data_IF_355041374999
#
_entry.id   IF_355041374999
#
_cell.length_a   1.000
_cell.length_b   1.000
_cell.length_c   1.000
_cell.angle_alpha   90.00
_cell.angle_beta   90.00
_cell.angle_gamma   90.00
#
_symmetry.space_group_name_H-M   'P 1'
#
loop_
_entity.id
_entity.type
_entity.pdbx_description
1 polymer ?
#
# COMPACT_ATOMS: atom_id res chain seq x y z
N UNK A 1 1.68 -23.32 -19.88
CA UNK A 1 1.36 -23.36 -21.23
C UNK A 1 1.37 -24.76 -21.95
N UNK A 2 0.16 -24.35 -22.21
CA UNK A 2 -1.35 -25.46 -22.70
C UNK A 2 -0.62 -26.50 -23.82
N UNK A 3 -0.09 -27.76 -23.37
CA UNK A 3 0.94 -28.75 -24.21
C UNK A 3 -0.51 -28.98 -25.42
N UNK A 4 -1.61 -29.18 -25.21
CA UNK A 4 -2.36 -29.90 -25.87
C UNK A 4 -3.14 -29.31 -27.01
N UNK A 5 -3.28 -27.56 -26.75
CA UNK A 5 -3.37 -26.25 -27.46
C UNK A 5 -2.23 -25.77 -28.68
N UNK A 6 -1.15 -25.79 -27.69
CA UNK A 6 -0.04 -25.91 -29.29
C UNK A 6 0.39 -26.77 -29.78
N UNK A 7 0.06 -28.56 -29.59
CA UNK A 7 0.18 -29.61 -30.30
C UNK A 7 -1.43 -29.18 -30.82
N UNK A 8 -2.34 -29.12 -30.69
CA UNK A 8 -3.66 -29.24 -31.94
C UNK A 8 -3.10 -27.54 -32.80
N UNK A 9 -2.44 -26.72 -32.69
CA UNK A 9 -1.90 -25.62 -33.56
C UNK A 9 -0.91 -26.11 -34.62
N UNK A 10 0.05 -26.83 -34.14
CA UNK A 10 0.82 -27.63 -34.71
C UNK A 10 0.84 -28.51 -35.75
N UNK A 11 -0.32 -29.75 -35.34
CA UNK A 11 -0.87 -29.86 -36.50
C UNK A 11 -1.92 -29.58 -37.54
N UNK A 12 -2.62 -28.72 -37.14
CA UNK A 12 -3.41 -27.99 -38.06
C UNK A 12 -2.33 -26.97 -38.88
N UNK A 13 -1.66 -26.18 -38.58
CA UNK A 13 -0.36 -25.63 -39.70
C UNK A 13 0.21 -27.06 -40.58
N UNK A 14 0.69 -27.95 -40.03
CA UNK A 14 1.11 -28.84 -40.76
C UNK A 14 0.42 -29.20 -41.71
N UNK A 15 -0.72 -29.58 -41.24
CA UNK A 15 -1.88 -29.94 -42.35
C UNK A 15 -2.28 -29.13 -43.70
N UNK A 16 -2.01 -27.56 -43.11
CA UNK A 16 -2.55 -26.76 -43.96
C UNK A 16 -1.35 -26.17 -45.06
N UNK A 17 0.08 -26.22 -44.48
CA UNK A 17 1.01 -26.14 -45.23
C UNK A 17 1.82 -26.80 -46.01
N UNK A 18 1.75 -28.42 -45.46
CA UNK A 18 2.70 -29.38 -45.94
C UNK A 18 4.22 -29.76 -45.20
N UNK A 19 4.34 -28.47 -43.78
CA UNK A 19 5.45 -28.64 -43.53
C UNK A 19 4.91 -29.55 -41.80
N UNK A 20 6.39 -29.65 -41.18
CA UNK A 20 6.39 -30.26 -39.74
C UNK A 20 6.61 -28.94 -38.85
N UNK A 21 5.64 -28.91 -37.95
CA UNK A 21 5.38 -27.74 -37.18
C UNK A 21 6.23 -28.43 -35.57
N UNK A 22 6.21 -29.70 -35.64
CA UNK A 22 6.41 -30.59 -33.68
C UNK A 22 7.92 -29.77 -33.40
N UNK A 23 9.24 -29.20 -34.20
CA UNK A 23 10.04 -28.36 -34.12
C UNK A 23 9.59 -27.17 -32.89
N UNK A 24 8.82 -26.79 -33.52
CA UNK A 24 8.42 -25.22 -32.78
C UNK A 24 8.10 -25.12 -31.14
N UNK A 25 7.06 -26.48 -31.43
CA UNK A 25 6.36 -26.68 -30.38
C UNK A 25 7.50 -27.49 -28.81
N UNK A 26 8.64 -28.05 -29.53
CA UNK A 26 9.37 -28.17 -28.42
C UNK A 26 10.49 -27.49 -28.28
N UNK A 27 10.60 -26.17 -29.26
CA UNK A 27 11.18 -24.64 -28.92
C UNK A 27 10.09 -24.14 -28.05
N UNK A 28 8.93 -23.84 -28.39
CA UNK A 28 8.54 -22.90 -27.42
C UNK A 28 8.48 -23.20 -26.08
N UNK A 29 8.43 -25.06 -26.06
CA UNK A 29 8.18 -25.44 -24.56
C UNK A 29 9.76 -24.94 -23.51
N UNK A 30 10.90 -25.44 -24.62
CA UNK A 30 11.86 -25.30 -23.86
C UNK A 30 12.09 -23.61 -23.36
N UNK A 31 11.75 -22.75 -24.33
CA UNK A 31 12.03 -20.86 -23.71
C UNK A 31 10.88 -20.77 -22.86
N UNK A 32 9.43 -21.54 -22.81
CA UNK A 32 8.58 -21.43 -21.67
C UNK A 32 9.49 -21.99 -20.09
N UNK A 33 10.03 -23.03 -20.38
CA UNK A 33 10.58 -23.59 -19.22
C UNK A 33 11.67 -23.17 -18.58
N UNK A 34 12.53 -22.59 -19.57
CA UNK A 34 13.86 -21.55 -19.18
C UNK A 34 13.27 -20.36 -18.61
N UNK A 35 12.07 -19.75 -19.79
CA UNK A 35 11.72 -18.61 -18.07
C UNK A 35 10.98 -18.60 -16.88
N UNK A 36 10.15 -19.61 -16.72
CA UNK A 36 10.18 -20.33 -16.08
C UNK A 36 11.02 -20.42 -14.71
N UNK A 37 12.14 -21.27 -15.25
CA UNK A 37 13.33 -21.44 -14.44
C UNK A 37 14.04 -20.23 -13.88
N UNK A 38 13.67 -18.93 -14.85
CA UNK A 38 14.26 -17.48 -14.24
C UNK A 38 13.56 -16.73 -13.30
N UNK A 39 12.17 -17.21 -12.71
CA UNK A 39 11.35 -17.00 -11.81
C UNK A 39 12.19 -16.98 -10.23
N UNK A 40 11.74 -16.17 -9.41
CA UNK A 40 12.24 -16.44 -8.45
C UNK A 40 11.73 -17.72 -8.04
N UNK A 41 11.85 -18.79 -6.41
CA UNK A 41 10.93 -19.61 -6.08
C UNK A 41 9.90 -19.29 -5.45
N UNK A 42 8.91 -19.78 -5.88
CA UNK A 42 7.66 -19.85 -4.69
C UNK A 42 7.44 -19.87 -3.48
N UNK A 43 7.48 -18.72 -3.26
CA UNK A 43 7.46 -18.38 -1.43
C UNK A 43 5.72 -18.36 -1.32
N UNK A 44 5.60 -18.42 -0.23
CA UNK A 44 3.80 -18.17 0.45
C UNK A 44 3.94 -16.98 1.00
N UNK A 45 2.92 -16.17 0.66
CA UNK A 45 2.88 -15.16 1.70
C UNK A 45 2.54 -15.07 2.91
N UNK A 46 3.42 -14.22 3.67
CA UNK A 46 3.59 -14.10 4.89
C UNK A 46 4.15 -12.95 5.99
N UNK A 47 3.58 -12.85 7.09
CA UNK A 47 4.07 -11.47 7.73
C UNK A 47 5.32 -12.08 7.95
N UNK A 48 6.66 -11.34 8.03
CA UNK A 48 7.97 -11.63 8.96
C UNK A 48 8.14 -11.08 10.54
N UNK A 49 7.44 -9.82 9.60
CA UNK A 49 7.98 -8.93 11.67
C UNK A 49 8.13 -9.48 12.39
N UNK A 50 8.84 -9.36 13.28
CA UNK A 50 8.67 -10.23 14.73
C UNK A 50 8.62 -11.94 14.23
N UNK A 51 8.96 -12.03 13.15
CA UNK A 51 8.92 -13.84 13.05
C UNK A 51 7.56 -14.28 13.01
N UNK A 52 6.23 -13.12 12.39
CA UNK A 52 5.06 -13.71 12.33
C UNK A 52 4.37 -13.54 13.70
N UNK A 53 4.67 -12.94 14.93
CA UNK A 53 4.24 -13.38 15.86
C UNK A 53 3.40 -11.65 16.49
N UNK A 54 3.05 -11.34 17.39
CA UNK A 54 2.41 -10.14 17.64
C UNK A 54 3.13 -9.73 19.21
N UNK A 55 3.53 -8.20 18.51
CA UNK A 55 4.75 -7.48 19.53
C UNK A 55 3.86 -6.15 19.79
N UNK A 56 4.77 -5.89 20.29
CA UNK A 56 4.54 -3.97 21.32
C UNK A 56 5.32 -3.41 20.71
N UNK A 57 4.85 -1.98 19.83
CA UNK A 57 5.83 -0.85 19.54
C UNK A 57 4.73 0.48 20.66
N UNK A 58 6.11 1.20 20.51
CA UNK A 58 5.54 2.77 21.21
C UNK A 58 5.30 4.00 19.57
N UNK A 59 5.58 3.47 18.86
CA UNK A 59 5.47 4.58 17.63
C UNK A 59 3.68 4.23 17.03
N UNK A 60 3.57 5.21 16.22
CA UNK A 60 1.98 5.78 15.96
C UNK A 60 1.94 5.18 14.43
N UNK A 61 3.15 4.44 14.02
CA UNK A 61 2.97 3.93 12.39
C UNK A 61 4.17 2.64 12.44
N UNK A 62 4.34 2.00 11.79
CA UNK A 62 5.43 0.31 11.94
C UNK A 62 5.34 -0.15 10.28
N UNK A 63 6.19 -0.09 10.38
CA UNK A 63 6.82 -1.07 9.03
C UNK A 63 6.90 -2.51 9.49
N UNK A 64 5.72 -3.10 8.63
CA UNK A 64 5.93 -4.49 8.27
C UNK A 64 6.32 -4.70 7.20
N UNK A 65 7.26 -6.10 7.37
CA UNK A 65 7.53 -6.79 6.35
C UNK A 65 7.48 -8.17 6.23
N UNK A 66 7.25 -8.98 4.94
CA UNK A 66 6.84 -9.76 4.80
C UNK A 66 7.95 -10.47 3.50
N UNK A 67 7.17 -11.54 3.19
CA UNK A 67 7.44 -12.59 1.61
C UNK A 67 5.84 -12.90 1.17
N UNK A 68 6.42 -12.90 -0.21
CA UNK A 68 5.58 -13.86 -1.12
C UNK A 68 6.16 -13.62 -2.58
N UNK A 69 5.23 -14.15 -3.02
CA UNK A 69 5.72 -14.28 -4.73
C UNK A 69 5.43 -13.22 -5.81
N UNK A 70 6.14 -13.46 -6.97
CA UNK A 70 5.96 -12.50 -7.78
C UNK A 70 4.27 -12.34 -8.34
N UNK A 71 3.43 -13.49 -8.50
CA UNK A 71 1.93 -13.22 -8.41
C UNK A 71 1.62 -11.91 -7.45
N UNK A 72 1.80 -11.53 -6.41
CA UNK A 72 1.49 -10.93 -5.42
C UNK A 72 1.05 -9.14 -6.61
N UNK A 73 0.62 -9.06 -6.66
CA UNK A 73 -0.03 -7.59 -7.45
C UNK A 73 -0.60 -6.12 -6.87
N UNK A 74 -1.54 -6.77 -5.04
CA UNK A 74 -2.27 -5.81 -4.30
C UNK A 74 -1.93 -6.67 -3.16
N UNK A 75 -1.60 -5.78 -2.20
CA UNK A 75 -2.21 -6.10 -0.72
C UNK A 75 -2.73 -5.15 -0.19
N UNK A 76 -3.98 -5.88 0.49
CA UNK A 76 -4.87 -5.03 1.19
C UNK A 76 -4.51 -5.05 2.84
N UNK A 77 -4.91 -4.45 4.09
CA UNK A 77 -4.76 -4.47 5.17
C UNK A 77 -6.32 -4.05 5.66
N UNK A 78 -6.75 -4.94 6.38
CA UNK A 78 -8.20 -5.14 7.03
C UNK A 78 -9.31 -4.69 5.77
N UNK A 79 -8.89 -5.48 4.10
CA UNK A 79 -10.17 -4.60 3.16
C UNK A 79 -9.21 -3.50 2.83
N UNK A 80 -8.57 -2.86 3.08
CA UNK A 80 -8.41 -1.99 2.61
C UNK A 80 -6.81 -1.55 1.65
N UNK A 81 -6.79 -1.65 0.54
CA UNK A 81 -5.37 -1.60 -0.02
C UNK A 81 -4.58 -0.55 0.19
N UNK A 82 -3.22 -1.23 0.41
CA UNK A 82 -1.91 -0.08 0.51
C UNK A 82 -1.12 -0.43 -0.73
N UNK A 83 -0.40 1.06 -0.78
CA UNK A 83 0.89 0.85 -1.14
C UNK A 83 1.85 0.11 -0.78
N UNK A 84 2.88 -1.12 -2.00
CA UNK A 84 3.78 -1.92 -1.00
C UNK A 84 4.89 -1.45 -1.62
N UNK A 85 5.76 -1.22 -0.81
CA UNK A 85 7.40 -1.48 -1.16
C UNK A 85 8.20 -2.86 -0.88
N UNK A 86 8.48 -3.41 -2.80
CA UNK A 86 9.58 -4.80 -2.97
C UNK A 86 10.87 -4.19 -2.45
N UNK A 87 11.19 -4.96 -1.49
CA UNK A 87 12.73 -4.75 -1.13
C UNK A 87 13.66 -5.79 -1.70
N UNK A 88 13.11 -6.93 -2.43
CA UNK A 88 13.20 -7.64 -3.22
C UNK A 88 12.57 -8.51 -4.46
N UNK A 89 12.84 -9.59 -4.63
CA UNK A 89 12.32 -10.51 -5.72
C UNK A 89 11.06 -11.02 -4.54
N UNK A 90 11.37 -11.36 -3.76
CA UNK A 90 10.55 -11.93 -2.90
C UNK A 90 9.98 -11.57 -1.29
N UNK A 91 10.42 -10.17 -1.29
CA UNK A 91 10.30 -9.50 0.16
C UNK A 91 9.27 -8.51 0.16
N UNK A 92 8.63 -8.02 0.67
CA UNK A 92 7.71 -6.91 0.40
C UNK A 92 8.09 -5.92 2.34
N UNK A 93 7.53 -4.66 2.15
CA UNK A 93 7.99 -3.76 3.13
C UNK A 93 6.51 -2.84 2.60
N UNK A 94 5.43 -2.53 4.07
CA UNK A 94 4.83 -1.76 4.22
C UNK A 94 4.55 -1.31 5.40
N UNK A 95 3.86 0.87 5.51
CA UNK A 95 3.92 0.93 6.63
C UNK A 95 2.01 1.45 6.75
N UNK A 96 2.34 1.29 8.15
CA UNK A 96 0.83 1.29 8.83
C UNK A 96 0.30 1.96 9.46
N UNK A 97 -0.50 2.71 9.87
CA UNK A 97 -0.84 3.43 10.98
C UNK A 97 -1.17 2.53 12.28
N UNK A 98 -0.74 2.62 13.37
CA UNK A 98 -1.49 2.21 14.42
C UNK A 98 -2.12 3.29 15.45
N UNK A 99 -3.98 2.64 16.01
CA UNK A 99 -3.81 3.60 17.25
C UNK A 99 -3.53 2.79 18.68
N UNK A 100 -3.51 3.33 19.60
CA UNK A 100 -3.25 2.96 21.23
C UNK A 100 -4.26 1.74 21.19
N UNK A 101 -3.01 1.01 22.06
CA UNK A 101 -3.71 -0.14 22.44
C UNK A 101 -3.32 -1.39 21.27
N UNK A 102 -4.74 -2.92 20.86
CA UNK A 102 -4.18 -3.53 20.17
C UNK A 102 -4.80 -3.50 18.92
N UNK A 103 -4.37 -3.49 17.25
CA UNK A 103 -4.52 -3.22 16.67
C UNK A 103 -4.38 -4.57 15.88
N UNK A 104 -5.57 -5.65 15.20
CA UNK A 104 -5.44 -6.53 14.36
C UNK A 104 -5.46 -6.45 12.99
N UNK A 105 -4.70 -6.64 12.44
CA UNK A 105 -3.99 -6.54 11.24
C UNK A 105 -4.68 -7.69 10.49
N UNK A 106 -5.50 -7.81 9.36
CA UNK A 106 -5.28 -9.02 8.52
C UNK A 106 -5.19 -8.53 7.38
N UNK A 107 -3.81 -9.34 6.72
CA UNK A 107 -3.09 -8.90 5.22
C UNK A 107 -3.39 -9.89 4.17
N UNK A 108 -4.03 -9.48 3.21
CA UNK A 108 -4.57 -10.21 2.20
C UNK A 108 -3.79 -9.66 0.54
N UNK A 109 -3.25 -10.48 -0.10
CA UNK A 109 -2.63 -10.87 -0.91
C UNK A 109 -3.75 -11.31 -2.43
N UNK A 110 -3.56 -10.53 -3.51
CA UNK A 110 -3.85 -10.84 -4.55
C UNK A 110 -3.52 -10.32 -5.70
N UNK A 111 -3.64 -11.43 -6.81
CA UNK A 111 -2.69 -11.62 -8.35
C UNK A 111 -3.62 -10.65 -9.05
N UNK A 112 -2.75 -10.38 -9.90
CA UNK A 112 -3.21 -9.32 -10.91
C UNK A 112 -5.12 -9.58 -11.59
N UNK A 113 -5.47 -10.96 -11.66
CA UNK A 113 -6.84 -10.93 -11.91
C UNK A 113 -7.86 -10.83 -10.84
N UNK A 114 -7.15 -10.48 -9.47
CA UNK A 114 -8.25 -10.38 -8.04
C UNK A 114 -8.31 -11.61 -7.79
N UNK A 115 -7.75 -12.11 -7.53
CA UNK A 115 -8.02 -13.80 -6.93
C UNK A 115 -7.01 -13.82 -5.70
N UNK A 116 -7.49 -14.09 -4.29
CA UNK A 116 -6.39 -14.59 -3.31
C UNK A 116 -5.70 -15.07 -3.80
N UNK A 117 -4.11 -14.82 -2.94
CA UNK A 117 -2.78 -15.61 -3.65
C UNK A 117 -2.51 -15.88 -2.11
N UNK A 118 -2.90 -15.41 -0.83
CA UNK A 118 -2.22 -15.62 0.28
C UNK A 118 -3.05 -14.33 1.74
N UNK A 119 -3.10 -15.00 2.69
CA UNK A 119 -3.46 -14.25 4.06
C UNK A 119 -3.00 -14.63 5.27
N UNK A 120 -2.17 -13.62 5.89
CA UNK A 120 -2.16 -13.64 7.01
C UNK A 120 -2.18 -12.28 8.23
N UNK A 121 -2.37 -12.68 9.62
CA UNK A 121 -2.55 -11.99 10.67
C UNK A 121 -1.78 -11.33 11.67
N UNK A 122 -1.12 -10.47 12.19
CA UNK A 122 -0.68 -10.15 13.00
C UNK A 122 -1.22 -8.97 14.09
N UNK A 123 -0.92 -9.28 15.47
CA UNK A 123 -1.78 -8.05 16.48
C UNK A 123 0.02 -6.99 16.71
N UNK A 124 -0.29 -5.66 16.70
CA UNK A 124 0.02 -4.69 17.30
C UNK A 124 -0.33 -4.14 18.39
N UNK A 125 0.22 -4.07 19.40
CA UNK A 125 0.05 -3.86 20.41
C UNK A 125 0.70 -2.01 20.82
N UNK A 126 0.15 -1.39 20.35
CA UNK A 126 0.58 0.44 20.49
C UNK A 126 0.58 0.74 22.17
N UNK A 127 2.03 0.84 22.51
CA UNK A 127 1.96 1.22 23.98
C UNK A 127 2.14 2.96 24.41
N UNK A 128 1.92 3.24 23.23
CA UNK A 128 2.12 5.08 23.26
C UNK A 128 0.98 5.34 23.92
N UNK A 129 0.77 6.35 24.63
CA UNK A 129 -0.17 7.37 25.09
C UNK A 129 -0.68 8.73 24.50
N UNK A 130 -0.04 8.21 22.84
CA UNK A 130 -0.49 9.41 21.84
C UNK A 130 -0.87 9.06 20.71
N UNK A 131 -2.12 9.22 20.09
CA UNK A 131 -2.79 8.66 18.94
C UNK A 131 -2.43 9.08 17.58
N UNK A 132 -2.29 8.72 16.36
CA UNK A 132 -2.58 9.63 14.99
C UNK A 132 -3.63 10.22 14.96
N UNK A 133 -3.61 11.66 14.46
CA UNK A 133 -4.96 12.00 14.13
C UNK A 133 -5.21 11.34 12.76
N UNK A 134 -6.68 11.27 13.03
CA UNK A 134 -7.96 10.34 11.96
C UNK A 134 -9.31 11.07 12.02
N UNK A 135 -10.05 10.36 11.11
CA UNK A 135 -12.03 10.90 10.69
C UNK A 135 -12.29 10.54 12.69
N UNK A 136 -12.31 9.89 13.38
CA UNK A 136 -12.67 9.93 14.66
C UNK A 136 -12.04 10.58 16.15
N UNK A 137 -10.79 11.61 15.80
CA UNK A 137 -10.38 11.91 16.74
C UNK A 137 -10.30 13.14 16.29
N UNK A 138 -9.77 13.85 15.55
CA UNK A 138 -9.70 15.18 14.97
C UNK A 138 -10.63 15.47 13.91
N UNK A 139 -11.15 16.69 13.71
CA UNK A 139 -12.28 17.31 13.30
C UNK A 139 -11.88 18.72 12.92
N UNK A 140 -11.86 19.59 11.19
CA UNK A 140 -11.82 21.07 11.33
C UNK A 140 -12.85 21.97 12.02
N UNK A 141 -12.46 22.19 12.85
CA UNK A 141 -13.25 23.18 13.80
C UNK A 141 -13.80 24.38 13.37
N UNK A 142 -12.66 25.30 12.45
CA UNK A 142 -12.59 26.32 11.58
C UNK A 142 -11.93 26.79 10.36
N UNK A 143 -12.55 27.15 9.54
CA UNK A 143 -12.15 27.37 8.10
C UNK A 143 -12.24 28.75 7.67
N UNK A 144 -11.13 29.61 8.12
CA UNK A 144 -11.13 31.03 7.93
C UNK A 144 -10.73 31.12 6.09
N UNK A 145 -11.53 31.39 5.70
CA UNK A 145 -11.27 31.22 4.16
C UNK A 145 -11.72 32.56 3.10
N UNK A 146 -10.60 33.23 2.92
CA UNK A 146 -11.16 34.45 1.88
C UNK A 146 -11.01 35.77 3.14
N UNK A 147 -10.36 36.23 4.18
CA UNK A 147 -10.43 37.11 4.85
C UNK A 147 -10.78 38.08 4.75
N UNK A 148 -11.41 39.68 5.33
CA UNK A 148 -11.47 40.82 5.07
C UNK A 148 -9.76 41.06 4.45
N UNK A 149 -9.78 42.06 3.58
CA UNK A 149 -8.35 43.25 3.64
C UNK A 149 -8.08 43.83 4.98
N UNK A 150 -6.72 43.82 4.81
CA UNK A 150 -5.83 44.56 6.14
C UNK A 150 -6.04 45.70 6.36
N UNK A 151 -6.19 45.52 7.75
CA UNK A 151 -6.55 47.26 8.37
C UNK A 151 -5.74 47.89 8.34
N UNK A 152 -5.35 48.67 8.39
CA UNK A 152 -4.11 50.31 8.68
C UNK A 152 -3.08 49.24 9.16
N UNK A 153 -3.28 48.93 10.80
CA UNK A 153 -2.70 49.02 12.05
C UNK A 153 -1.95 46.96 11.41
N UNK A 154 -2.81 46.42 10.78
CA UNK A 154 -2.37 45.45 10.25
C UNK A 154 -0.79 45.34 9.13
N UNK A 155 -1.07 46.52 8.07
CA UNK A 155 -0.37 46.84 7.18
C UNK A 155 0.92 47.56 7.79
N UNK A 156 0.55 48.34 8.67
CA UNK A 156 1.52 48.99 9.35
C UNK A 156 3.06 48.40 10.22
N UNK A 157 2.15 46.94 10.67
CA UNK A 157 2.46 45.65 11.43
C UNK A 157 3.36 44.73 10.27
N UNK A 158 3.18 44.69 9.18
CA UNK A 158 3.87 44.31 7.91
C UNK A 158 3.31 43.01 7.26
N UNK A 159 1.68 43.20 8.12
CA UNK A 159 0.58 41.68 7.48
C UNK A 159 -0.27 43.14 6.32
N UNK A 160 0.49 42.88 4.92
CA UNK A 160 -0.20 43.36 3.70
C UNK A 160 -1.17 42.69 2.87
N UNK A 161 -1.21 41.19 3.30
CA UNK A 161 -2.23 40.62 2.50
C UNK A 161 -2.96 39.50 3.08
N UNK A 162 -4.28 40.04 2.55
CA UNK A 162 -5.41 38.75 3.07
C UNK A 162 -4.93 37.57 3.25
N UNK A 163 -4.90 37.10 2.39
CA UNK A 163 -3.92 35.77 2.42
C UNK A 163 -3.23 35.21 3.40
N UNK A 164 -2.65 35.91 4.41
CA UNK A 164 -1.74 35.71 5.49
C UNK A 164 -2.69 35.73 6.78
N UNK A 165 -3.99 36.15 6.91
CA UNK A 165 -4.64 35.32 7.58
C UNK A 165 -5.97 34.44 7.31
N UNK A 166 -5.76 33.68 6.32
CA UNK A 166 -6.68 32.21 5.89
C UNK A 166 -5.54 30.96 7.70
N UNK A 167 -6.74 30.43 8.09
CA UNK A 167 -6.38 29.47 8.57
C UNK A 167 -7.24 28.85 8.24
N UNK A 168 -6.84 26.66 8.70
CA UNK A 168 -7.30 25.96 8.79
C UNK A 168 -7.29 25.60 10.36
N UNK A 169 -7.83 25.64 11.53
CA UNK A 169 -8.31 25.29 12.35
C UNK A 169 -8.27 23.52 12.91
N UNK A 170 -7.84 22.82 13.61
CA UNK A 170 -8.17 21.36 13.91
C UNK A 170 -7.92 21.13 15.43
N UNK A 171 -9.63 20.56 15.83
CA UNK A 171 -9.91 20.58 17.01
C UNK A 171 -9.70 18.40 17.34
N UNK A 172 -8.89 18.59 18.30
CA UNK A 172 -8.59 17.00 18.73
C UNK A 172 -10.29 16.86 19.51
N UNK A 173 -10.80 15.88 19.55
CA UNK A 173 -12.28 15.35 20.06
C UNK A 173 -11.80 14.16 20.64
N UNK A 174 -10.80 13.51 20.60
CA UNK A 174 -10.34 12.10 21.27
C UNK A 174 -10.12 12.53 22.50
N UNK A 175 -9.86 11.55 23.27
CA UNK A 175 -9.53 11.56 24.85
C UNK A 175 -8.12 11.63 25.30
N UNK A 176 -7.08 11.49 24.42
CA UNK A 176 -5.87 11.35 23.99
C UNK A 176 -5.03 12.18 23.23
N UNK A 177 -4.01 12.36 23.40
CA UNK A 177 -3.00 13.22 22.88
C UNK A 177 -2.80 12.41 21.63
N UNK A 178 -2.94 13.70 20.34
CA UNK A 178 -3.01 13.07 19.04
C UNK A 178 -1.40 13.70 18.28
N UNK A 179 -0.84 12.87 17.67
CA UNK A 179 -0.05 12.68 16.60
C UNK A 179 -0.01 13.50 15.24
N UNK A 180 0.53 14.41 14.81
CA UNK A 180 0.24 14.82 14.12
C UNK A 180 1.31 14.75 12.71
N UNK A 181 2.13 14.24 13.32
CA UNK A 181 2.90 13.46 12.33
C UNK A 181 2.80 13.09 11.10
N UNK A 182 3.18 13.62 9.93
CA UNK A 182 2.67 12.83 8.63
C UNK A 182 1.38 13.37 8.12
N UNK A 183 0.53 13.98 9.08
CA UNK A 183 -0.67 14.38 8.51
C UNK A 183 -0.81 15.77 7.37
N UNK A 184 -1.61 15.10 6.58
CA UNK A 184 -0.91 16.43 5.42
C UNK A 184 -2.69 16.85 4.70
N UNK A 185 -3.29 17.83 4.47
CA UNK A 185 -4.51 17.83 3.45
C UNK A 185 -3.79 17.37 2.03
N UNK A 186 -4.44 16.77 1.11
CA UNK A 186 -4.31 15.81 0.30
C UNK A 186 -5.22 16.20 -0.89
N UNK A 187 -6.32 16.82 -0.47
CA UNK A 187 -7.05 17.46 -1.87
C UNK A 187 -8.20 18.69 -1.33
N UNK A 188 -7.88 19.86 -2.26
CA UNK A 188 -8.49 21.16 -2.01
C UNK A 188 -7.87 22.39 -0.96
N UNK A 189 -6.86 22.16 -0.78
CA UNK A 189 -6.20 22.77 0.19
C UNK A 189 -4.12 22.56 0.17
N UNK A 190 -4.05 23.33 -0.30
CA UNK A 190 -1.99 23.09 -0.35
C UNK A 190 -1.26 24.39 0.60
N UNK A 191 -0.76 23.86 1.80
CA UNK A 191 0.14 24.58 2.88
C UNK A 191 1.18 24.55 2.07
N UNK A 192 2.30 25.48 1.71
CA UNK A 192 4.00 25.16 1.87
C UNK A 192 4.23 25.87 2.53
#
# INVERSE_FOLDING_TARGET
>A
FNTAYSTTWANHLGSVSGNSFSSYNSYVRTRGNFALGTLPSNTAFAITTNGGIDFSEADSAIDLEGDGWIDVFTIEVNGIPITVNWTDANSWMITIPIGTGANPHTLTAFNYHGEEVGSDTISVTNTSAVDLANISNTIISELHYHPAAPSQVEIDAGFNDADLFEFVELTNIGATNIDLTNAAFTDGVTFT
#
